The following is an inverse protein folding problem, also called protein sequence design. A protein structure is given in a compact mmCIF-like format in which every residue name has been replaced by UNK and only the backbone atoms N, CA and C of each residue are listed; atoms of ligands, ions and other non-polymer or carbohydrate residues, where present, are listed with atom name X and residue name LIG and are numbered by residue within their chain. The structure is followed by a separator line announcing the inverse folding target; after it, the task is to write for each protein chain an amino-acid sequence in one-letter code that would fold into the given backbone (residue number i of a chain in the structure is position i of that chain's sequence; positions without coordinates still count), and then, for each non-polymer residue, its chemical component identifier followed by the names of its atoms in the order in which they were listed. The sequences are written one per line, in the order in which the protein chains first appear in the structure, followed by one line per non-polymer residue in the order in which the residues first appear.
data_IF_969676522718
#
_entry.id   IF_969676522718
#
_cell.length_a   1.000
_cell.length_b   1.000
_cell.length_c   1.000
_cell.angle_alpha   90.00
_cell.angle_beta   90.00
_cell.angle_gamma   90.00
#
_symmetry.space_group_name_H-M   'P 1'
#
loop_
_entity.id
_entity.type
_entity.pdbx_description
1 polymer ?
#
# COMPACT_ATOMS: atom_id res chain seq x y z
N UNK A 1 -4.94 -4.38 -20.17
CA UNK A 1 -4.75 -4.78 -19.31
C UNK A 1 -2.89 -5.27 -19.20
N UNK A 2 -2.47 -4.34 -18.55
CA UNK A 2 -0.80 -4.27 -18.10
C UNK A 2 -0.49 -5.59 -17.81
N UNK A 3 0.83 -5.98 -18.42
CA UNK A 3 1.33 -7.14 -17.77
C UNK A 3 1.41 -7.56 -16.60
N UNK A 4 2.49 -5.83 -16.12
CA UNK A 4 2.50 -6.08 -14.51
C UNK A 4 0.82 -6.14 -13.56
N UNK A 5 -0.03 -6.01 -13.86
CA UNK A 5 -1.48 -5.66 -13.40
C UNK A 5 -1.43 -7.45 -13.63
N UNK A 6 -1.80 -8.06 -14.37
CA UNK A 6 -1.36 -9.61 -14.58
C UNK A 6 -0.67 -10.33 -14.03
N UNK A 7 0.64 -10.01 -14.00
CA UNK A 7 1.43 -10.48 -13.02
C UNK A 7 0.85 -10.49 -11.28
N UNK A 8 0.85 -9.16 -11.14
CA UNK A 8 -0.05 -8.95 -9.24
C UNK A 8 -1.23 -9.64 -9.62
N UNK A 9 -2.17 -10.04 -10.78
CA UNK A 9 -3.25 -10.78 -9.66
C UNK A 9 -3.01 -12.36 -10.18
N UNK A 10 -1.48 -12.85 -10.45
CA UNK A 10 -1.25 -13.90 -10.51
C UNK A 10 -0.71 -14.51 -9.06
N UNK A 11 0.11 -13.32 -8.66
CA UNK A 11 0.67 -13.60 -7.13
C UNK A 11 -0.70 -13.33 -6.07
N UNK A 12 -1.34 -12.71 -6.50
CA UNK A 12 -2.71 -12.59 -5.54
C UNK A 12 -3.10 -14.22 -5.50
N UNK A 13 -3.43 -14.81 -6.58
CA UNK A 13 -4.03 -15.45 -6.44
C UNK A 13 -3.44 -17.00 -6.07
N UNK A 14 -2.38 -17.00 -6.54
CA UNK A 14 -0.77 -17.99 -5.34
C UNK A 14 -1.00 -17.63 -4.00
N UNK A 15 -1.39 -16.21 -3.18
CA UNK A 15 -1.37 -16.18 -1.78
C UNK A 15 -2.82 -16.09 -1.20
N UNK A 16 -3.80 -16.50 -1.97
CA UNK A 16 -5.06 -16.83 -1.42
C UNK A 16 -5.43 -18.32 -1.97
N UNK A 17 -4.37 -18.72 -2.30
CA UNK A 17 -4.42 -20.63 -2.01
C UNK A 17 -4.22 -20.97 -0.36
N UNK A 18 -3.27 -20.16 0.27
CA UNK A 18 -2.97 -20.29 1.42
C UNK A 18 -3.88 -19.32 2.57
N UNK A 19 -4.62 -18.81 1.98
CA UNK A 19 -5.33 -17.73 2.69
C UNK A 19 -6.73 -17.63 2.98
N UNK A 20 -7.92 -17.43 3.75
CA UNK A 20 -9.72 -16.98 3.48
C UNK A 20 -9.66 -15.76 2.69
N UNK A 21 -9.03 -15.00 2.31
CA UNK A 21 -9.02 -14.25 1.42
C UNK A 21 -9.57 -13.87 -0.03
N UNK A 22 -9.79 -13.06 -0.73
CA UNK A 22 -10.54 -12.71 -1.70
C UNK A 22 -8.93 -12.49 -3.07
N UNK A 23 -9.07 -12.75 -3.61
CA UNK A 23 -7.37 -12.47 -4.31
C UNK A 23 -7.94 -10.91 -5.24
N UNK A 24 -9.37 -10.50 -5.52
CA UNK A 24 -9.73 -9.09 -6.03
C UNK A 24 -9.58 -8.15 -4.18
N UNK A 25 -9.83 -8.93 -2.99
CA UNK A 25 -10.05 -7.88 -2.20
C UNK A 25 -8.50 -7.45 -1.60
N UNK A 26 -7.46 -8.26 -1.85
CA UNK A 26 -6.20 -8.34 -1.70
C UNK A 26 -5.22 -7.33 -2.66
N UNK A 27 -5.64 -7.46 -4.03
CA UNK A 27 -5.16 -6.26 -4.81
C UNK A 27 -5.80 -4.87 -4.89
N UNK A 28 -7.21 -5.10 -4.37
CA UNK A 28 -7.79 -3.55 -4.07
C UNK A 28 -7.13 -2.84 -2.99
N UNK A 29 -6.79 -3.89 -1.83
CA UNK A 29 -6.44 -3.14 -0.47
C UNK A 29 -4.85 -2.84 -1.18
N UNK A 30 -3.73 -3.55 -1.89
CA UNK A 30 -2.82 -3.38 -2.10
C UNK A 30 -2.66 -1.60 -2.85
N UNK A 31 -3.41 -1.28 -4.27
CA UNK A 31 -3.67 -1.00 -4.74
C UNK A 31 -3.90 0.32 -3.73
N UNK A 32 -5.21 0.48 -2.96
CA UNK A 32 -5.04 1.40 -2.16
C UNK A 32 -4.30 1.91 -1.03
N UNK A 33 -3.63 0.79 -0.84
CA UNK A 33 -2.87 1.58 0.42
C UNK A 33 -1.34 2.02 -0.11
N UNK A 34 -0.93 1.72 -1.38
CA UNK A 34 0.00 2.11 -2.45
C UNK A 34 -0.25 3.65 -2.58
N UNK A 35 -1.42 4.01 -3.16
CA UNK A 35 -2.07 5.40 -3.46
C UNK A 35 -1.99 6.24 -2.29
N UNK A 36 -2.66 5.72 -1.18
CA UNK A 36 -2.09 6.55 0.31
C UNK A 36 -1.33 6.88 0.95
N UNK A 37 -0.30 5.96 0.44
CA UNK A 37 0.86 6.04 0.73
C UNK A 37 2.19 7.14 -0.07
N UNK A 38 1.58 7.16 -1.70
CA UNK A 38 2.44 8.02 -2.30
C UNK A 38 1.58 8.63 -2.01
N UNK A 39 0.61 9.52 -2.14
CA UNK A 39 -0.39 10.59 -1.92
C UNK A 39 0.34 11.37 -0.80
N UNK A 40 0.25 11.19 0.50
CA UNK A 40 1.25 11.66 1.51
C UNK A 40 2.51 12.28 1.04
N UNK A 41 2.94 11.69 0.31
CA UNK A 41 4.48 12.03 0.14
C UNK A 41 4.77 12.40 -0.76
N UNK A 42 3.49 12.95 -1.93
CA UNK A 42 3.83 13.44 -3.39
C UNK A 42 4.49 12.59 -4.52
N UNK A 43 4.66 10.87 -3.86
CA UNK A 43 5.77 10.68 -4.63
C UNK A 43 5.29 9.88 -6.04
N UNK A 44 6.25 10.31 -7.26
CA UNK A 44 5.65 9.30 -8.60
C UNK A 44 7.05 8.59 -8.28
N UNK A 45 6.50 7.49 -9.00
CA UNK A 45 7.55 6.19 -9.57
C UNK A 45 7.23 5.48 -10.85
N UNK A 46 8.76 5.25 -11.72
CA UNK A 46 8.50 4.78 -13.02
C UNK A 46 7.32 3.22 -12.72
N UNK A 47 7.19 3.02 -13.90
CA UNK A 47 6.21 1.43 -13.86
C UNK A 47 5.99 0.41 -13.58
N UNK A 48 7.98 0.35 -13.28
CA UNK A 48 8.92 -0.63 -12.84
C UNK A 48 8.84 -1.08 -11.25
N UNK A 49 9.60 0.45 -10.59
CA UNK A 49 9.17 0.36 -9.29
C UNK A 49 7.96 0.56 -8.71
N UNK A 50 6.87 0.69 -9.45
CA UNK A 50 5.56 0.74 -8.79
C UNK A 50 5.04 -0.56 -8.66
N UNK A 51 5.62 -1.56 -9.84
CA UNK A 51 5.12 -3.05 -9.93
C UNK A 51 5.61 -3.49 -8.62
N UNK A 52 7.02 -3.44 -8.40
CA UNK A 52 8.08 -4.00 -7.49
C UNK A 52 7.19 -3.78 -5.92
N UNK A 53 6.81 -2.34 -5.58
CA UNK A 53 6.18 -1.93 -4.43
C UNK A 53 4.66 -2.95 -4.12
N UNK A 54 4.01 -2.59 -5.38
CA UNK A 54 2.81 -2.95 -5.15
C UNK A 54 3.11 -4.82 -4.87
N UNK A 55 3.97 -5.73 -5.37
CA UNK A 55 4.11 -7.13 -5.11
C UNK A 55 4.63 -7.43 -3.55
N UNK A 56 5.28 -6.04 -2.80
CA UNK A 56 6.06 -6.09 -1.56
C UNK A 56 4.64 -5.59 -1.00
N UNK A 57 3.88 -5.10 -0.96
CA UNK A 57 2.54 -4.89 -0.34
C UNK A 57 2.02 -6.15 -0.80
N UNK A 58 1.76 -6.73 -1.87
CA UNK A 58 0.60 -7.26 -1.72
C UNK A 58 1.26 -8.85 -0.55
N UNK A 59 2.02 -8.90 -0.74
CA UNK A 59 2.65 -10.12 0.27
C UNK A 59 2.54 -10.00 1.63
N UNK A 60 2.81 -8.56 2.00
CA UNK A 60 2.67 -8.12 3.34
C UNK A 60 1.66 -7.95 3.80
N UNK A 61 0.15 -7.80 2.93
CA UNK A 61 -1.04 -8.05 3.38
C UNK A 61 -1.76 -9.53 3.58
N UNK A 62 -1.10 -10.29 2.48
CA UNK A 62 -1.44 -11.49 2.57
C UNK A 62 -0.54 -12.22 3.82
N UNK A 63 0.62 -11.96 4.20
CA UNK A 63 1.08 -12.61 5.19
C UNK A 63 0.27 -11.77 6.50
N UNK A 64 0.19 -10.65 6.77
CA UNK A 64 -0.53 -10.06 8.39
C UNK A 64 -2.18 -10.21 8.19
N UNK A 65 -2.64 -11.16 7.15
CA UNK A 65 -4.01 -11.21 6.75
C UNK A 65 -4.84 -10.21 7.19
N UNK A 66 -4.56 -8.96 5.99
CA UNK A 66 -5.24 -7.38 6.57
C UNK A 66 -6.51 -7.37 6.22
N UNK A 67 -6.89 -8.35 5.06
CA UNK A 67 -8.02 -8.51 4.55
C UNK A 67 -9.16 -9.34 5.31
N UNK A 68 -8.46 -10.09 6.74
CA UNK A 68 -9.39 -10.39 7.27
C UNK A 68 -10.37 -9.01 7.88
N UNK A 69 -11.81 -9.94 8.70
CA UNK A 69 -12.88 -9.46 9.10
C UNK A 69 -12.15 -8.14 10.26
N UNK A 70 -11.38 -8.49 11.01
CA UNK A 70 -11.09 -7.99 12.19
C UNK A 70 -10.05 -6.19 12.24
N UNK A 71 -9.97 -5.88 11.24
CA UNK A 71 -9.39 -4.78 10.44
C UNK A 71 -10.27 -3.83 9.80
N UNK A 72 -10.55 -2.73 10.78
CA UNK A 72 -10.95 -1.52 9.26
C UNK A 72 -9.98 -1.00 8.52
N UNK A 73 -10.19 -0.49 7.68
CA UNK A 73 -9.63 -0.22 6.15
C UNK A 73 -8.50 0.98 6.58
N UNK A 74 -8.88 1.66 7.23
CA UNK A 74 -7.98 2.64 8.16
C UNK A 74 -6.95 2.17 8.68
N UNK A 75 -7.06 1.21 9.50
CA UNK A 75 -5.83 0.25 10.17
C UNK A 75 -5.04 -0.59 8.90
N UNK A 76 -5.95 -1.32 8.19
CA UNK A 76 -5.05 -1.70 7.18
C UNK A 76 -4.03 -0.64 6.64
N UNK A 77 -4.75 0.05 5.93
CA UNK A 77 -3.76 1.54 4.96
C UNK A 77 -2.77 2.04 6.21
N UNK A 78 -2.69 1.96 7.68
CA UNK A 78 -2.04 2.40 8.13
C UNK A 78 -0.74 1.48 8.41
N UNK A 79 -1.10 0.22 8.32
CA UNK A 79 0.09 -0.98 8.47
C UNK A 79 0.63 -0.96 7.70
N UNK A 80 -0.04 -0.77 5.88
CA UNK A 80 0.87 -0.52 4.79
C UNK A 80 1.77 0.61 4.80
N UNK A 81 1.22 1.84 5.03
CA UNK A 81 1.95 2.60 5.61
C UNK A 81 3.30 2.70 6.38
N UNK A 82 3.63 2.24 7.70
CA UNK A 82 4.06 1.88 8.20
C UNK A 82 5.01 0.86 7.73
N UNK A 83 4.67 -0.42 6.71
CA UNK A 83 5.81 -0.99 6.90
C UNK A 83 6.38 -0.41 5.59
N UNK A 84 6.50 0.34 4.46
CA UNK A 84 6.84 0.90 3.87
C UNK A 84 7.54 2.01 3.80
N UNK A 85 7.35 2.73 5.48
CA UNK A 85 8.28 3.68 5.53
C UNK A 85 9.50 3.36 6.58
N UNK A 86 9.38 1.97 7.27
CA UNK A 86 10.31 0.91 7.33
C UNK A 86 11.37 0.36 6.38
N UNK A 87 10.66 -0.01 5.36
CA UNK A 87 11.29 -0.67 4.41
C UNK A 87 11.80 0.40 3.21
N UNK A 88 11.47 1.39 3.39
CA UNK A 88 11.87 2.81 2.70
C UNK A 88 12.14 4.09 3.09
N UNK A 89 13.18 3.99 3.88
CA UNK A 89 13.24 5.13 4.71
C UNK A 89 13.49 6.33 3.97
N UNK A 90 14.10 6.81 2.71
CA UNK A 90 14.36 7.92 2.05
C UNK A 90 12.88 8.36 1.64
N UNK A 91 11.69 7.42 1.56
CA UNK A 91 10.46 8.35 1.40
C UNK A 91 9.81 8.70 2.17
N UNK A 92 9.75 7.67 3.63
CA UNK A 92 9.35 7.77 4.79
C UNK A 92 10.16 9.55 5.16
N UNK A 93 11.26 9.98 5.02
CA UNK A 93 11.80 11.02 5.60
C UNK A 93 10.64 12.00 4.26
N UNK A 94 10.44 12.19 3.29
CA UNK A 94 9.71 12.66 2.66
C UNK A 94 8.67 12.68 2.93
N UNK A 95 7.97 12.06 2.80
CA UNK A 95 6.62 11.77 3.67
C UNK A 95 6.10 12.99 4.62
N UNK A 96 7.11 12.41 6.35
CA UNK A 96 7.02 13.42 7.11
C UNK A 96 7.25 14.64 6.54
N UNK A 97 8.58 14.94 6.34
CA UNK A 97 8.49 16.52 5.80
C UNK A 97 7.24 17.73 5.04
N UNK A 98 6.68 16.44 4.62
CA UNK A 98 5.90 17.28 3.54
C UNK A 98 3.83 16.84 4.70
N UNK A 99 3.69 16.01 5.15
CA UNK A 99 3.02 16.01 6.47
C UNK A 99 3.20 17.18 7.46
N UNK A 100 4.54 17.36 7.86
CA UNK A 100 4.42 17.99 8.86
C UNK A 100 4.09 19.82 8.33
N UNK A 101 4.96 20.18 7.04
CA UNK A 101 4.38 21.60 6.12
C UNK A 101 2.77 21.24 6.26
N UNK A 102 1.72 20.37 5.52
CA UNK A 102 0.59 19.82 5.84
C UNK A 102 -0.19 20.38 6.78
N UNK A 103 0.29 20.35 8.20
CA UNK A 103 -0.15 20.64 9.60
C UNK A 103 0.21 21.92 9.84
N UNK A 104 1.40 22.52 9.35
CA UNK A 104 2.04 23.94 9.22
C UNK A 104 0.75 24.99 8.63
N UNK A 105 0.31 24.68 7.43
CA UNK A 105 -0.22 25.27 6.36
C UNK A 105 -0.99 25.29 6.47
N UNK A 106 -2.15 24.79 7.72
CA UNK A 106 -3.53 24.46 8.49
C UNK A 106 -4.65 24.10 7.39
N UNK A 107 -4.60 23.18 6.82
CA UNK A 107 -6.10 22.43 6.00
C UNK A 107 -6.54 21.76 7.23
N UNK A 108 -6.99 22.16 7.55
CA UNK A 108 -8.19 21.50 8.84
C UNK A 108 -9.12 20.60 8.22
N UNK A 109 -9.29 19.15 8.11
CA UNK A 109 -10.46 18.46 7.86
C UNK A 109 -11.75 18.87 8.21
N UNK A 110 -12.33 19.41 7.58
CA UNK A 110 -13.92 19.18 7.89
C UNK A 110 -14.27 17.63 7.05
#
# INVERSE_FOLDING_TARGET
MNDFDRQLQRLANELCQASHDTPAQLVALTHAGFRAWAKVGNLSFPPERRHELLQGILRFCANECLCACCFSRDHALQKIADMLDGSYPRYARTRARLAERRNRYGRVRY
#
